data_IF_365378010774
#
_entry.id   IF_365378010774
#
_cell.length_a   1.000
_cell.length_b   1.000
_cell.length_c   1.000
_cell.angle_alpha   90.00
_cell.angle_beta   90.00
_cell.angle_gamma   90.00
#
_symmetry.space_group_name_H-M   'P 1'
#
loop_
_entity.id
_entity.type
_entity.pdbx_description
1 polymer ?
#
# COMPACT_ATOMS: atom_id res chain seq x y z
N UNK A 1 -11.00 -21.67 -3.40
CA UNK A 1 -9.88 -21.73 -4.01
C UNK A 1 -8.63 -20.60 -3.27
N UNK A 2 -7.63 -21.15 -2.74
CA UNK A 2 -6.44 -20.11 -2.50
C UNK A 2 -5.94 -19.73 -3.35
N UNK A 3 -6.38 -18.47 -3.38
CA UNK A 3 -5.26 -17.33 -4.33
C UNK A 3 -4.10 -16.96 -3.86
N UNK A 4 -3.19 -17.11 -4.57
CA UNK A 4 -1.42 -16.56 -4.21
C UNK A 4 -1.80 -14.96 -4.23
N UNK A 5 -0.96 -14.27 -3.36
CA UNK A 5 -1.01 -13.20 -3.33
C UNK A 5 -0.30 -12.76 -4.63
N UNK A 6 -1.21 -11.35 -5.63
CA UNK A 6 -1.11 -11.04 -7.00
C UNK A 6 0.13 -10.84 -7.40
N UNK A 7 1.03 -10.43 -6.93
CA UNK A 7 2.46 -10.53 -7.38
C UNK A 7 3.67 -11.70 -6.85
N UNK A 8 2.72 -12.72 -6.87
CA UNK A 8 3.70 -14.11 -6.55
C UNK A 8 2.98 -15.16 -7.87
N UNK A 9 2.53 -14.27 -8.67
CA UNK A 9 1.79 -14.63 -10.06
C UNK A 9 2.81 -14.18 -10.98
N UNK A 10 3.80 -14.99 -12.05
CA UNK A 10 3.96 -14.14 -13.08
C UNK A 10 2.97 -13.72 -14.11
N UNK A 11 3.30 -12.27 -15.08
CA UNK A 11 2.59 -11.80 -15.60
C UNK A 11 1.54 -13.13 -16.32
N UNK A 12 1.95 -14.16 -17.25
CA UNK A 12 1.16 -15.25 -17.89
C UNK A 12 0.63 -16.19 -16.75
N UNK A 13 1.01 -16.32 -15.53
CA UNK A 13 0.05 -16.92 -14.93
C UNK A 13 -1.28 -16.21 -14.13
N UNK A 14 -0.86 -14.90 -14.26
CA UNK A 14 -1.91 -14.06 -13.93
C UNK A 14 -3.09 -13.87 -15.04
N UNK A 15 -2.64 -13.95 -16.28
CA UNK A 15 -3.48 -13.68 -17.55
C UNK A 15 -4.30 -15.13 -17.64
N UNK A 16 -3.55 -15.74 -17.53
CA UNK A 16 -4.35 -17.34 -17.29
C UNK A 16 -5.34 -17.82 -16.51
N UNK A 17 -4.94 -17.58 -14.91
CA UNK A 17 -6.20 -17.11 -14.22
C UNK A 17 -7.32 -16.52 -14.38
N UNK A 18 -6.85 -15.15 -14.52
CA UNK A 18 -8.23 -14.10 -14.52
C UNK A 18 -8.92 -14.07 -15.63
N UNK A 19 -8.70 -14.93 -16.59
CA UNK A 19 -9.56 -15.63 -17.65
C UNK A 19 -10.24 -16.70 -17.56
N UNK A 20 -9.48 -17.47 -16.84
CA UNK A 20 -10.61 -18.40 -16.37
C UNK A 20 -11.88 -18.52 -15.53
N UNK A 21 -11.31 -17.63 -14.61
CA UNK A 21 -12.49 -16.78 -13.85
C UNK A 21 -14.18 -16.75 -14.58
N UNK A 22 -15.05 -17.33 -13.50
CA UNK A 22 -16.02 -16.55 -14.27
C UNK A 22 -16.33 -15.49 -13.23
N UNK A 23 -17.91 -14.73 -13.36
CA UNK A 23 -17.60 -13.32 -12.58
C UNK A 23 -17.69 -13.33 -11.30
N UNK A 24 -18.37 -14.60 -10.72
CA UNK A 24 -18.50 -14.94 -9.08
C UNK A 24 -16.93 -14.38 -8.49
N UNK A 25 -16.25 -15.33 -9.11
CA UNK A 25 -14.83 -15.83 -9.19
C UNK A 25 -14.08 -14.56 -9.05
N UNK A 26 -14.07 -13.85 -10.63
CA UNK A 26 -13.54 -12.48 -10.13
C UNK A 26 -14.01 -11.32 -9.62
N UNK A 27 -15.19 -11.22 -8.60
CA UNK A 27 -15.48 -10.35 -7.99
C UNK A 27 -15.11 -10.84 -6.56
N UNK A 28 -14.99 -12.03 -6.28
CA UNK A 28 -14.25 -12.80 -4.88
C UNK A 28 -12.74 -12.40 -4.98
N UNK A 29 -12.20 -12.36 -6.11
CA UNK A 29 -10.60 -12.07 -6.33
C UNK A 29 -10.40 -10.68 -6.30
N UNK A 30 -11.48 -9.82 -6.85
CA UNK A 30 -11.46 -8.14 -6.98
C UNK A 30 -12.08 -7.42 -5.76
N UNK A 31 -12.18 -8.09 -4.46
CA UNK A 31 -12.73 -7.08 -3.24
C UNK A 31 -11.18 -7.64 -2.27
N UNK A 32 -10.51 -8.78 -2.80
CA UNK A 32 -9.02 -8.92 -2.09
C UNK A 32 -8.29 -8.02 -2.68
N UNK A 33 -8.34 -8.20 -4.15
CA UNK A 33 -7.12 -7.21 -4.17
C UNK A 33 -8.10 -6.13 -4.91
N UNK A 34 -8.51 -4.71 -4.58
CA UNK A 34 -9.20 -3.13 -4.70
C UNK A 34 -9.52 -3.12 -6.09
N UNK A 35 -10.30 -4.38 -6.51
CA UNK A 35 -10.85 -4.07 -7.98
C UNK A 35 -10.17 -4.02 -9.18
N UNK A 36 -8.85 -4.16 -9.10
CA UNK A 36 -7.66 -4.71 -9.89
C UNK A 36 -7.63 -5.74 -11.08
N UNK A 37 -8.01 -7.03 -10.41
CA UNK A 37 -8.43 -8.04 -11.40
C UNK A 37 -9.72 -7.92 -12.04
N UNK A 38 -10.74 -7.29 -11.89
CA UNK A 38 -12.11 -6.59 -13.22
C UNK A 38 -11.54 -6.06 -14.10
N UNK A 39 -10.67 -5.03 -13.59
CA UNK A 39 -9.94 -3.83 -14.53
C UNK A 39 -8.61 -4.49 -15.47
N UNK A 40 -8.05 -5.16 -15.03
CA UNK A 40 -7.11 -6.03 -15.48
C UNK A 40 -7.71 -6.74 -16.50
N UNK A 41 -8.72 -7.76 -16.26
CA UNK A 41 -9.52 -8.25 -17.36
C UNK A 41 -10.06 -7.62 -18.47
N UNK A 42 -10.47 -6.49 -18.10
CA UNK A 42 -11.06 -5.55 -19.22
C UNK A 42 -9.94 -4.78 -20.14
N UNK A 43 -8.98 -4.82 -19.32
CA UNK A 43 -7.87 -4.50 -20.50
C UNK A 43 -6.96 -5.60 -21.16
N UNK A 44 -7.39 -6.77 -20.59
CA UNK A 44 -7.25 -8.16 -21.80
C UNK A 44 -7.90 -8.22 -23.14
N UNK A 45 -9.00 -7.49 -22.74
CA UNK A 45 -10.24 -7.08 -23.98
C UNK A 45 -9.28 -6.28 -24.88
N UNK A 46 -9.66 -6.33 -26.00
CA UNK A 46 -8.46 -5.18 -27.44
C UNK A 46 -9.44 -4.33 -27.78
N UNK A 47 -10.51 -3.87 -26.88
CA UNK A 47 -11.51 -3.08 -26.88
C UNK A 47 -11.71 -2.31 -25.92
N UNK A 48 -10.85 -2.24 -24.88
CA UNK A 48 -10.34 -1.40 -23.31
C UNK A 48 -9.47 -1.66 -22.76
N UNK A 49 -8.26 -1.03 -23.88
CA UNK A 49 -7.30 -0.84 -23.84
C UNK A 49 -6.66 0.41 -22.92
N UNK A 50 -5.70 -0.24 -21.54
CA UNK A 50 -4.64 0.51 -20.72
C UNK A 50 -5.66 2.12 -20.18
N UNK A 51 -6.47 1.55 -19.77
CA UNK A 51 -7.63 3.16 -19.42
C UNK A 51 -6.97 2.94 -18.28
N UNK A 52 -6.79 4.68 -18.22
CA UNK A 52 -6.42 5.19 -16.48
C UNK A 52 -7.18 4.75 -16.14
N UNK A 53 -6.81 4.59 -14.08
CA UNK A 53 -8.05 5.08 -13.22
C UNK A 53 -7.45 5.31 -12.00
N UNK A 54 -8.16 5.28 -11.01
CA UNK A 54 -7.87 5.90 -9.75
C UNK A 54 -7.85 4.74 -8.81
N UNK A 55 -6.78 4.94 -8.06
CA UNK A 55 -6.78 3.55 -6.97
C UNK A 55 -6.58 4.56 -5.55
N UNK A 56 -7.52 4.08 -4.71
CA UNK A 56 -7.64 4.46 -3.42
C UNK A 56 -6.97 3.63 -2.38
N UNK A 57 -5.92 4.11 -1.58
CA UNK A 57 -5.37 3.39 -0.73
C UNK A 57 -4.83 4.36 0.98
N UNK A 58 -4.50 3.55 1.35
CA UNK A 58 -3.63 4.58 2.76
C UNK A 58 -2.30 4.32 2.90
N UNK A 59 -1.57 5.01 3.44
CA UNK A 59 -0.11 4.94 3.99
C UNK A 59 -0.42 4.99 5.79
N UNK A 60 0.44 4.90 6.42
CA UNK A 60 0.48 4.70 8.09
C UNK A 60 1.99 5.29 8.32
N UNK A 61 2.38 6.80 9.32
CA UNK A 61 3.45 6.46 10.11
C UNK A 61 3.34 6.55 11.40
N UNK A 62 4.12 5.41 11.56
CA UNK A 62 4.10 5.15 12.78
C UNK A 62 5.53 5.40 13.86
N UNK A 63 4.58 6.41 14.66
CA UNK A 63 6.09 6.73 15.74
C UNK A 63 6.09 5.68 17.21
N UNK A 64 7.50 5.94 17.23
CA UNK A 64 7.98 5.08 18.29
C UNK A 64 7.75 6.43 19.57
N UNK A 65 8.30 6.03 20.66
CA UNK A 65 8.60 7.22 21.88
C UNK A 65 9.79 8.08 21.90
N UNK A 66 10.83 7.47 20.97
CA UNK A 66 12.03 8.28 19.85
C UNK A 66 11.51 9.54 19.34
N UNK A 67 10.19 9.47 18.84
CA UNK A 67 9.61 10.58 17.60
C UNK A 67 10.62 9.77 16.15
N UNK A 68 11.20 8.79 16.14
CA UNK A 68 11.58 7.62 15.19
C UNK A 68 9.93 6.86 14.16
N UNK A 69 9.83 6.94 12.38
CA UNK A 69 9.44 6.76 12.41
C UNK A 69 9.46 5.12 11.69
N UNK A 70 8.32 4.23 11.38
CA UNK A 70 8.79 2.96 11.02
C UNK A 70 8.77 2.69 9.68
N UNK A 71 9.94 2.53 8.67
CA UNK A 71 9.76 2.12 7.36
C UNK A 71 9.95 0.51 7.47
N UNK A 72 9.42 0.41 6.08
CA UNK A 72 9.92 -0.92 5.52
C UNK A 72 10.89 -0.80 4.11
N UNK A 73 11.60 -1.58 4.12
CA UNK A 73 12.73 -2.15 2.63
C UNK A 73 11.48 -2.88 1.86
N UNK A 74 11.09 -2.83 0.78
CA UNK A 74 10.52 -3.86 0.14
C UNK A 74 10.58 -4.95 -0.56
N UNK A 75 10.57 -5.76 -0.86
CA UNK A 75 11.19 -7.08 -1.47
C UNK A 75 11.23 -6.63 -2.82
N UNK A 76 10.21 -6.00 -3.44
CA UNK A 76 9.42 -5.77 -5.15
C UNK A 76 10.94 -4.88 -5.74
N UNK A 77 10.72 -3.79 -4.94
CA UNK A 77 11.49 -2.93 -5.71
C UNK A 77 13.30 -2.16 -4.82
N UNK A 78 13.65 -2.87 -3.38
CA UNK A 78 14.32 -2.84 -2.86
C UNK A 78 14.69 -1.52 -2.48
N UNK A 79 13.16 -0.65 -2.24
CA UNK A 79 13.59 0.57 -1.18
C UNK A 79 12.45 0.54 -0.20
N UNK A 80 13.10 1.33 0.68
CA UNK A 80 11.96 2.26 1.56
C UNK A 80 10.97 2.83 1.39
N UNK A 81 10.00 2.48 2.25
CA UNK A 81 8.48 3.29 1.97
C UNK A 81 7.61 2.95 3.09
N UNK A 82 6.76 3.68 3.32
CA UNK A 82 6.04 3.75 4.90
C UNK A 82 5.08 2.14 4.47
N UNK A 83 4.91 1.96 5.87
CA UNK A 83 3.28 0.34 5.82
C UNK A 83 2.33 1.18 4.96
N UNK A 84 1.19 0.82 4.17
CA UNK A 84 0.65 0.90 3.38
C UNK A 84 0.20 0.20 1.78
N UNK A 85 -1.34 0.18 1.45
CA UNK A 85 -1.50 -0.10 0.25
C UNK A 85 -3.21 0.46 0.00
N UNK A 86 -3.30 -0.92 -1.01
CA UNK A 86 -4.82 -0.32 -1.74
C UNK A 86 -6.20 -0.84 -0.70
N UNK A 87 -6.78 0.05 -0.65
CA UNK A 87 -8.15 -0.28 -0.28
C UNK A 87 -8.92 -1.33 -0.37
N UNK A 88 -9.53 -2.41 0.18
CA UNK A 88 -10.62 -3.23 -0.19
C UNK A 88 -11.81 -2.68 -0.49
N UNK A 89 -12.41 -3.90 -1.28
CA UNK A 89 -14.31 -3.08 -1.11
C UNK A 89 -15.00 -3.73 0.51
N UNK A 90 -15.33 -2.40 0.64
CA UNK A 90 -16.37 -2.54 1.90
C UNK A 90 -15.24 -1.89 3.23
N UNK A 91 -13.71 -1.75 3.12
CA UNK A 91 -13.11 -1.24 4.01
C UNK A 91 -13.73 0.58 3.96
N UNK A 92 -13.40 1.06 5.21
CA UNK A 92 -12.82 2.61 5.33
C UNK A 92 -11.39 2.59 5.20
N UNK A 93 -10.94 3.98 4.90
CA UNK A 93 -9.50 3.99 4.72
C UNK A 93 -8.89 4.17 6.39
N UNK A 94 -9.12 4.19 7.09
CA UNK A 94 -8.34 3.90 8.46
C UNK A 94 -8.44 2.24 8.68
N UNK A 95 -9.33 1.81 8.43
CA UNK A 95 -9.24 0.53 8.53
C UNK A 95 -8.23 -0.81 7.54
N UNK A 96 -8.37 0.40 6.22
CA UNK A 96 -6.81 -0.51 5.18
C UNK A 96 -5.84 0.17 5.67
N UNK A 97 -5.41 1.22 6.62
CA UNK A 97 -4.16 1.64 6.86
C UNK A 97 -3.59 0.49 7.94
N UNK A 98 -5.02 0.27 9.33
CA UNK A 98 -4.91 -0.52 10.16
C UNK A 98 -4.19 -1.97 9.96
N UNK A 99 -5.12 -2.75 8.31
CA UNK A 99 -5.13 -3.87 8.01
C UNK A 99 -3.91 -4.05 7.23
N UNK A 100 -2.69 -3.02 6.85
CA UNK A 100 -1.88 -2.87 5.91
C UNK A 100 -0.95 -3.02 6.69
N UNK A 101 -1.02 -2.36 8.40
CA UNK A 101 0.77 -1.99 8.76
C UNK A 101 0.50 -3.25 9.86
N UNK A 102 -0.86 -4.26 9.77
CA UNK A 102 -0.50 -5.50 10.25
C UNK A 102 -0.06 -6.17 9.18
N UNK A 103 -0.38 -6.17 8.14
CA UNK A 103 0.24 -7.48 7.30
C UNK A 103 1.77 -7.15 6.98
N UNK A 104 2.15 -5.87 6.74
CA UNK A 104 3.36 -5.61 6.82
C UNK A 104 4.51 -5.49 7.81
N UNK A 105 3.79 -5.34 9.14
CA UNK A 105 4.65 -5.02 10.02
C UNK A 105 4.64 -5.76 11.58
N UNK A 106 3.32 -6.42 11.62
CA UNK A 106 2.81 -7.17 12.51
C UNK A 106 2.07 -6.86 13.38
N UNK A 107 1.89 -5.36 13.27
CA UNK A 107 1.05 -4.30 14.54
C UNK A 107 -0.27 -4.27 14.26
N UNK A 108 -0.89 -4.57 15.61
CA UNK A 108 -2.40 -4.63 15.21
C UNK A 108 -2.75 -3.19 16.21
N UNK A 109 -2.73 -1.73 15.56
CA UNK A 109 -3.15 -0.83 15.79
C UNK A 109 -5.00 -0.63 15.92
N UNK A 110 -4.91 0.19 16.67
CA UNK A 110 -6.76 0.90 16.55
C UNK A 110 -6.82 1.86 15.82
N UNK A 111 -8.19 2.19 14.77
CA UNK A 111 -8.27 2.67 13.43
C UNK A 111 -8.82 3.90 13.83
N UNK A 112 -9.38 3.95 15.49
CA UNK A 112 -9.73 5.37 16.03
C UNK A 112 -8.68 5.69 17.02
N UNK A 113 -7.45 5.95 16.67
CA UNK A 113 -6.27 6.40 17.00
C UNK A 113 -5.51 6.90 16.19
N UNK A 114 -6.05 6.72 14.68
CA UNK A 114 -5.28 6.76 13.64
C UNK A 114 -5.96 8.46 13.54
N UNK A 115 -4.81 9.14 13.05
CA UNK A 115 -4.68 10.94 13.09
C UNK A 115 -4.48 11.05 11.53
N UNK A 116 -5.49 11.35 10.54
CA UNK A 116 -5.51 11.79 9.33
C UNK A 116 -4.26 13.22 9.27
N UNK A 117 -3.27 12.67 8.36
CA UNK A 117 -2.58 13.95 8.39
C UNK A 117 -3.03 14.73 6.79
N UNK A 118 -2.75 13.91 5.91
CA UNK A 118 -3.15 14.42 4.68
C UNK A 118 -3.49 13.34 3.26
N UNK A 119 -4.01 14.12 2.41
CA UNK A 119 -4.82 13.17 1.42
C UNK A 119 -4.01 13.60 -0.02
N UNK A 120 -3.01 12.62 -0.59
CA UNK A 120 -2.40 12.96 -1.61
C UNK A 120 -2.95 12.07 -3.11
N UNK A 121 -2.86 13.52 -3.86
CA UNK A 121 -3.55 12.95 -5.16
C UNK A 121 -2.99 13.53 -6.35
N UNK A 122 -3.71 13.29 -7.84
CA UNK A 122 -3.59 14.30 -9.12
C UNK A 122 -2.33 13.50 -9.76
N UNK A 123 -1.56 14.52 -10.40
CA UNK A 123 -0.45 14.10 -11.12
C UNK A 123 0.60 13.78 -10.75
N UNK A 124 0.79 13.93 -9.52
CA UNK A 124 1.96 13.72 -8.75
C UNK A 124 1.68 12.81 -8.52
N UNK A 125 0.67 11.66 -8.12
CA UNK A 125 0.37 10.29 -7.49
C UNK A 125 0.65 9.42 -8.67
N UNK A 126 0.25 9.71 -10.34
CA UNK A 126 0.36 9.24 -11.50
C UNK A 126 1.83 8.00 -11.16
N UNK A 127 1.43 6.77 -11.26
CA UNK A 127 2.20 5.87 -11.24
C UNK A 127 2.21 4.71 -12.45
N UNK A 128 3.04 4.80 -13.96
CA UNK A 128 2.58 4.27 -15.28
C UNK A 128 3.48 2.65 -15.24
N UNK A 129 3.01 1.85 -15.33
CA UNK A 129 3.21 0.52 -15.16
C UNK A 129 4.21 -0.20 -16.31
N UNK A 130 4.91 -1.17 -16.35
CA UNK A 130 5.46 -1.84 -17.68
C UNK A 130 4.81 -2.26 -18.84
N UNK A 131 3.50 -2.58 -18.50
CA UNK A 131 2.70 -3.53 -19.21
C UNK A 131 1.63 -2.17 -20.03
N UNK A 132 2.21 -0.62 -19.57
CA UNK A 132 1.44 0.37 -20.28
C UNK A 132 0.27 0.86 -19.31
N UNK A 133 -0.19 -0.09 -18.46
CA UNK A 133 -1.47 0.33 -16.89
C UNK A 133 -0.41 1.87 -16.85
N UNK A 134 -1.74 2.75 -16.78
CA UNK A 134 -1.50 4.03 -15.67
C UNK A 134 -2.71 4.27 -14.79
N UNK A 135 -2.15 4.37 -13.50
CA UNK A 135 -3.13 4.88 -12.07
C UNK A 135 -2.52 6.19 -11.46
N UNK A 136 -3.79 6.48 -11.18
CA UNK A 136 -3.40 7.98 -10.23
C UNK A 136 -3.64 7.26 -8.40
N UNK A 137 -2.82 7.35 -8.16
CA UNK A 137 -3.22 6.60 -6.40
C UNK A 137 -3.97 7.86 -6.09
N UNK A 138 -4.87 7.58 -5.27
CA UNK A 138 -5.35 8.36 -3.78
C UNK A 138 -5.20 8.10 -2.59
N UNK A 139 -3.92 8.56 -1.72
CA UNK A 139 -3.55 7.80 -0.56
C UNK A 139 -3.81 9.28 0.11
N UNK A 140 -4.79 8.42 1.54
CA UNK A 140 -4.79 8.86 3.14
C UNK A 140 -3.48 8.32 3.77
N UNK A 141 -2.66 9.72 4.06
CA UNK A 141 -1.37 9.13 5.12
C UNK A 141 -2.27 9.39 6.73
N UNK A 142 -1.77 8.64 7.29
CA UNK A 142 -2.24 8.93 8.80
C UNK A 142 -1.38 8.50 10.06
N UNK A 143 -0.99 9.43 10.62
CA UNK A 143 -0.11 9.09 11.53
C UNK A 143 -0.98 8.41 13.15
N UNK A 144 0.08 7.61 13.85
CA UNK A 144 0.22 6.97 15.02
C UNK A 144 1.35 6.67 15.71
N UNK A 145 0.70 7.39 17.19
CA UNK A 145 2.11 7.27 18.06
C UNK A 145 2.24 5.84 19.07
N UNK A 146 2.92 4.77 18.78
CA UNK A 146 2.69 3.61 19.68
C UNK A 146 3.65 3.60 20.80
N UNK A 147 3.50 4.05 22.04
CA UNK A 147 4.52 3.54 22.83
C UNK A 147 5.35 2.14 23.24
N UNK A 148 6.86 2.25 24.00
CA UNK A 148 7.44 0.45 24.06
C UNK A 148 7.26 -0.04 23.15
N UNK A 149 7.30 0.63 21.89
CA UNK A 149 7.07 -0.58 20.82
C UNK A 149 8.65 -1.05 20.87
N UNK A 150 9.01 -2.42 20.54
CA UNK A 150 10.11 -3.35 20.53
C UNK A 150 10.33 -3.63 19.08
N UNK A 151 11.75 -3.38 18.55
CA UNK A 151 11.90 -3.85 17.19
C UNK A 151 11.60 -5.52 17.15
N UNK A 152 11.55 -6.30 17.96
CA UNK A 152 11.28 -7.86 18.15
C UNK A 152 9.58 -8.39 18.36
N UNK A 153 8.83 -7.01 18.08
CA UNK A 153 7.14 -7.49 18.05
C UNK A 153 7.21 -7.23 16.84
N UNK A 154 7.86 -6.27 15.82
CA UNK A 154 7.97 -6.66 14.34
C UNK A 154 8.18 -7.40 13.22
N UNK A 155 6.70 -7.85 12.76
CA UNK A 155 6.96 -9.32 11.96
C UNK A 155 6.96 -8.81 10.30
N UNK A 156 7.53 -8.13 9.87
CA UNK A 156 7.27 -8.01 7.95
C UNK A 156 6.99 -9.70 7.48
N UNK A 157 5.88 -9.55 6.48
CA UNK A 157 5.75 -10.52 5.42
C UNK A 157 6.32 -10.97 4.12
N UNK A 158 6.41 -11.28 3.04
CA UNK A 158 6.93 -11.88 2.12
C UNK A 158 6.89 -10.67 1.32
N UNK A 159 6.39 -9.33 1.85
CA UNK A 159 6.48 -8.35 0.84
C UNK A 159 7.87 -7.35 1.72
N UNK A 160 7.96 -7.36 2.74
CA UNK A 160 8.56 -6.67 3.66
C UNK A 160 10.22 -7.94 3.77
N UNK A 161 11.27 -6.99 3.40
CA UNK A 161 12.62 -7.12 3.85
C UNK A 161 13.17 -7.27 4.68
N UNK A 162 12.90 -6.04 5.60
CA UNK A 162 13.60 -5.71 6.97
C UNK A 162 12.38 -4.44 7.03
N UNK A 163 12.30 -4.53 8.17
CA UNK A 163 11.90 -3.23 9.09
C UNK A 163 12.28 -2.44 10.25
N UNK A 164 12.64 -1.26 10.26
CA UNK A 164 13.73 -0.55 10.64
C UNK A 164 12.41 1.13 11.26
N UNK A 165 12.92 1.45 12.26
CA UNK A 165 12.92 2.87 12.44
C UNK A 165 13.68 3.99 12.70
N UNK A 166 13.88 5.23 11.70
CA UNK A 166 14.66 5.96 11.36
C UNK A 166 14.49 7.40 11.97
N UNK A 167 15.31 8.11 12.18
CA UNK A 167 15.16 9.46 12.62
C UNK A 167 14.81 10.22 11.50
N UNK A 168 13.59 11.15 11.04
CA UNK A 168 13.48 12.30 9.88
C UNK A 168 14.95 13.02 9.36
N UNK A 169 15.83 13.01 10.03
CA UNK A 169 16.98 13.23 9.47
C UNK A 169 17.96 12.37 9.47
N UNK A 170 17.54 10.97 9.41
CA UNK A 170 18.27 9.57 8.85
C UNK A 170 17.37 9.23 7.60
N UNK A 171 16.26 9.30 7.70
CA UNK A 171 15.50 8.77 6.61
C UNK A 171 16.52 8.47 5.09
N UNK A 172 16.30 6.90 4.53
CA UNK A 172 17.20 6.46 3.48
C UNK A 172 17.01 7.45 2.16
N UNK A 173 17.94 7.84 1.42
CA UNK A 173 17.81 8.36 -0.18
C UNK A 173 17.07 7.70 -0.63
N UNK A 174 17.13 6.21 -0.90
CA UNK A 174 16.33 5.23 -1.58
C UNK A 174 14.89 4.87 -1.31
N UNK A 175 14.11 6.19 -0.79
CA UNK A 175 12.79 5.95 0.08
C UNK A 175 12.01 5.95 -1.61
N UNK A 176 10.78 5.26 -1.28
CA UNK A 176 9.61 5.78 -2.02
C UNK A 176 8.69 7.05 -1.54
N UNK A 177 8.01 7.59 -1.84
CA UNK A 177 6.80 8.50 -1.80
C UNK A 177 7.55 9.05 -0.78
N UNK A 178 8.34 9.73 -1.21
CA UNK A 178 8.84 11.44 -0.49
C UNK A 178 7.98 11.77 -0.45
N UNK A 179 6.94 12.56 -1.30
CA UNK A 179 5.71 13.38 -0.86
C UNK A 179 4.92 13.14 0.49
N UNK A 180 4.59 11.83 0.81
CA UNK A 180 4.29 10.97 2.10
C UNK A 180 4.99 11.66 2.97
N UNK A 181 6.39 11.58 3.04
CA UNK A 181 6.65 12.03 4.06
C UNK A 181 7.17 13.61 4.21
N UNK A 182 7.12 14.18 3.16
CA UNK A 182 7.31 15.87 2.98
C UNK A 182 6.13 15.94 3.78
N UNK A 183 4.81 15.50 3.27
CA UNK A 183 2.96 16.04 4.09
C UNK A 183 3.34 15.76 5.39
N UNK A 184 4.02 14.90 5.95
CA UNK A 184 4.01 14.42 7.63
C UNK A 184 4.96 15.50 8.33
N UNK A 185 5.92 16.05 7.68
CA UNK A 185 7.15 17.11 7.62
C UNK A 185 5.94 18.43 8.27
N UNK A 186 5.71 18.87 6.43
CA UNK A 186 4.96 19.79 7.00
C UNK A 186 3.40 20.37 8.29
N UNK A 187 3.50 18.80 8.97
CA UNK A 187 2.16 18.96 9.52
C UNK A 187 3.08 18.54 11.31
N UNK A 188 4.38 18.68 11.07
CA UNK A 188 4.97 18.85 12.24
C UNK A 188 5.23 20.51 12.06
N UNK A 189 5.64 21.13 11.23
CA UNK A 189 5.34 22.55 11.29
C UNK A 189 4.28 23.12 12.00
N UNK A 190 3.12 23.01 12.63
CA UNK A 190 1.95 23.49 12.44
C UNK A 190 1.86 23.51 13.88
#
# INVERSE_FOLDING_TARGET
MKYKKMREYTHEEFVNLILKLNEEQLLKLSRKYGGYPVLFRMSLDERINHIPFIQTGSAIIICNDKQEILLQLRTDRNKWGLPGGCQELGEDLRSTATREAYEETGLTLNPDELILIDTLSGNSRKNSYPNGDIVYNNTSLYLINVPNIDKHDLKGDSETKKLQFFNLEEIPENLMDQDLINSYLKYLEK
#
